data_IF_976015903900
#
_entry.id   IF_976015903900
#
_cell.length_a   1.000
_cell.length_b   1.000
_cell.length_c   1.000
_cell.angle_alpha   90.00
_cell.angle_beta   90.00
_cell.angle_gamma   90.00
#
_symmetry.space_group_name_H-M   'P 1'
#
loop_
_entity.id
_entity.type
_entity.pdbx_description
1 polymer ?
#
# COMPACT_ATOMS: atom_id res chain seq x y z
N UNK A 1 -14.19 -2.86 5.12
CA UNK A 1 -14.08 -1.22 4.58
C UNK A 1 -12.85 -1.35 4.32
N UNK A 2 -12.69 -0.37 3.51
CA UNK A 2 -11.07 0.41 3.29
C UNK A 2 -10.50 0.72 4.27
N UNK A 3 -9.05 0.57 4.36
CA UNK A 3 -8.08 0.92 5.21
C UNK A 3 -8.84 -0.03 6.15
N UNK A 4 -8.96 -1.57 6.63
CA UNK A 4 -9.20 -2.33 7.51
C UNK A 4 -8.67 -3.38 6.90
N UNK A 5 -8.83 -4.52 7.96
CA UNK A 5 -8.46 -5.73 7.76
C UNK A 5 -9.87 -6.95 8.81
N UNK A 6 -9.60 -8.30 8.34
CA UNK A 6 -10.43 -9.12 9.54
C UNK A 6 -9.63 -9.03 10.76
N UNK A 7 -10.34 -8.72 11.63
CA UNK A 7 -10.02 -9.51 12.87
C UNK A 7 -10.43 -10.64 13.43
N UNK A 8 -11.41 -10.94 13.24
CA UNK A 8 -12.73 -11.67 13.74
C UNK A 8 -13.48 -12.25 12.36
N UNK A 9 -13.58 -13.24 12.03
CA UNK A 9 -14.40 -13.86 11.25
C UNK A 9 -15.49 -14.27 11.61
N UNK A 10 -16.82 -14.42 11.04
CA UNK A 10 -18.57 -14.52 11.70
C UNK A 10 -18.80 -15.87 11.95
N UNK A 11 -18.88 -16.26 12.76
CA UNK A 11 -18.82 -17.60 13.69
C UNK A 11 -20.36 -18.41 13.61
N UNK A 12 -21.21 -17.27 13.27
CA UNK A 12 -22.89 -17.24 12.88
C UNK A 12 -23.44 -17.13 11.76
N UNK A 13 -24.59 -17.68 11.61
CA UNK A 13 -25.44 -17.11 10.85
C UNK A 13 -26.16 -15.78 11.39
N UNK A 14 -25.91 -14.45 10.72
CA UNK A 14 -26.48 -13.13 11.47
C UNK A 14 -25.50 -12.30 12.51
N UNK A 15 -24.44 -13.44 12.66
CA UNK A 15 -23.02 -12.39 13.77
C UNK A 15 -22.29 -11.96 13.07
N UNK A 16 -21.82 -10.64 13.21
CA UNK A 16 -20.87 -9.54 12.91
C UNK A 16 -19.46 -9.62 12.88
N UNK A 17 -18.46 -10.11 11.68
CA UNK A 17 -17.43 -10.31 12.34
C UNK A 17 -17.01 -8.69 12.41
N UNK A 18 -15.86 -8.96 13.05
CA UNK A 18 -14.88 -7.93 13.54
C UNK A 18 -13.92 -7.71 12.26
N UNK A 19 -13.75 -6.46 11.75
CA UNK A 19 -13.00 -5.70 11.62
C UNK A 19 -11.84 -4.80 12.02
N UNK A 20 -10.53 -4.46 12.04
CA UNK A 20 -9.70 -3.72 12.37
C UNK A 20 -8.52 -2.83 11.42
N UNK A 21 -8.70 -1.52 12.08
CA UNK A 21 -7.87 -1.00 11.12
C UNK A 21 -6.62 -1.51 10.89
N UNK A 22 -6.20 -0.97 9.59
CA UNK A 22 -4.58 -1.14 8.91
C UNK A 22 -3.60 -0.18 10.15
N UNK A 23 -2.03 -0.51 9.65
CA UNK A 23 -1.79 0.60 11.09
C UNK A 23 -0.64 1.50 9.79
N UNK A 24 -0.93 2.87 10.02
CA UNK A 24 -0.86 3.94 9.35
C UNK A 24 0.77 3.74 8.75
N UNK A 25 1.62 3.74 7.82
CA UNK A 25 2.60 3.89 7.43
C UNK A 25 3.37 2.25 7.35
N UNK A 26 2.27 1.07 7.64
CA UNK A 26 2.70 -0.25 7.88
C UNK A 26 2.36 -0.66 6.91
N UNK A 27 0.67 -0.82 6.50
CA UNK A 27 0.13 -1.57 5.57
C UNK A 27 -1.45 -0.87 5.35
N UNK A 28 -1.92 -1.02 3.95
CA UNK A 28 -3.55 -0.52 3.72
C UNK A 28 -4.29 -1.53 2.81
N UNK A 29 -5.33 -0.94 2.58
CA UNK A 29 -6.56 -1.52 2.05
C UNK A 29 -7.57 -0.33 1.14
N UNK A 30 -7.10 -0.71 -0.08
CA UNK A 30 -7.63 0.31 -0.99
C UNK A 30 -8.99 0.45 -1.34
N UNK A 31 -9.75 -1.37 -0.90
CA UNK A 31 -10.99 -1.38 -1.18
C UNK A 31 -11.59 -1.82 -0.15
N UNK A 32 -12.81 -2.13 -0.04
CA UNK A 32 -13.41 -3.33 1.06
C UNK A 32 -12.85 -4.91 0.62
N UNK A 33 -13.00 -5.14 1.43
CA UNK A 33 -11.87 -6.46 1.45
C UNK A 33 -12.03 -7.34 2.62
N UNK A 34 -11.86 -8.89 2.29
CA UNK A 34 -11.72 -9.66 2.98
C UNK A 34 -10.45 -10.81 4.01
N UNK A 35 -8.93 -9.28 3.84
CA UNK A 35 -8.25 -9.85 3.88
C UNK A 35 -7.76 -10.12 5.30
N UNK A 36 -7.27 -11.39 5.90
CA UNK A 36 -6.87 -11.58 7.33
C UNK A 36 -5.52 -10.28 7.99
N UNK A 37 -4.90 -9.59 7.13
CA UNK A 37 -4.40 -8.76 6.89
C UNK A 37 -4.11 -7.75 6.21
N UNK A 38 -3.71 -6.28 6.17
CA UNK A 38 -3.32 -5.06 5.27
C UNK A 38 -2.54 -5.39 4.38
N UNK A 39 -2.44 -4.87 3.21
CA UNK A 39 -1.77 -5.01 2.17
C UNK A 39 -0.29 -4.04 2.75
N UNK A 40 1.10 -4.99 2.62
CA UNK A 40 1.84 -4.18 3.40
C UNK A 40 2.62 -2.69 2.16
N UNK A 41 2.87 -1.41 2.89
CA UNK A 41 3.27 -0.09 2.65
C UNK A 41 4.50 -0.16 1.46
N UNK A 42 4.51 0.08 -0.04
CA UNK A 42 5.43 0.05 -0.63
C UNK A 42 6.49 1.17 0.24
N UNK A 43 7.49 0.65 0.31
CA UNK A 43 8.90 1.68 0.57
C UNK A 43 9.55 2.09 -0.60
N UNK A 44 9.84 3.81 -0.92
CA UNK A 44 10.43 3.92 -1.80
C UNK A 44 12.11 4.29 -1.65
N UNK A 45 12.37 3.24 -2.89
CA UNK A 45 14.08 2.62 -3.01
C UNK A 45 15.03 4.26 -3.04
N UNK A 46 16.51 3.89 -2.81
CA UNK A 46 17.46 5.09 -2.24
C UNK A 46 17.58 5.95 -3.53
N UNK A 47 17.18 5.15 -5.13
CA UNK A 47 16.99 5.88 -6.38
C UNK A 47 15.65 6.66 -6.41
N UNK A 48 14.41 6.51 -5.52
CA UNK A 48 13.28 6.72 -5.84
C UNK A 48 13.08 8.45 -4.48
N UNK A 49 12.10 9.27 -4.75
CA UNK A 49 11.59 10.09 -3.61
C UNK A 49 9.81 9.71 -3.43
N UNK A 50 9.40 9.68 -2.44
CA UNK A 50 8.11 9.56 -1.75
C UNK A 50 7.24 10.38 -2.52
N UNK A 51 6.57 10.42 -2.89
CA UNK A 51 5.41 11.46 -3.59
C UNK A 51 4.16 11.78 -2.25
N UNK A 52 3.61 10.50 -2.32
CA UNK A 52 2.81 10.63 -1.69
C UNK A 52 2.53 9.20 -0.53
N UNK A 53 2.81 9.49 0.70
CA UNK A 53 2.77 8.45 1.81
C UNK A 53 2.37 7.46 1.59
N UNK A 54 2.33 6.33 1.78
CA UNK A 54 1.17 5.50 2.32
C UNK A 54 0.22 5.74 3.63
N UNK A 55 -1.05 5.67 3.34
CA UNK A 55 -1.96 5.75 4.03
C UNK A 55 -2.93 3.88 4.94
N UNK A 56 -3.96 4.47 5.24
CA UNK A 56 -5.04 3.42 5.57
C UNK A 56 -5.08 2.98 4.18
N UNK A 57 -5.71 3.75 3.10
CA UNK A 57 -6.47 3.22 2.08
C UNK A 57 -5.85 3.32 0.74
N UNK A 58 -4.35 3.62 1.03
CA UNK A 58 -3.73 3.89 -0.36
C UNK A 58 -2.17 3.84 -0.06
N UNK A 59 -1.40 2.66 -0.85
CA UNK A 59 0.04 2.45 -1.10
C UNK A 59 0.85 4.41 -1.20
N UNK A 60 1.99 3.91 -1.23
CA UNK A 60 3.11 5.24 -1.00
C UNK A 60 3.26 4.99 -2.81
N UNK A 61 3.49 6.16 -2.91
CA UNK A 61 3.66 6.84 -4.48
C UNK A 61 4.89 7.23 -4.84
N UNK A 62 5.71 6.28 -5.91
CA UNK A 62 7.30 6.80 -5.50
C UNK A 62 7.73 7.50 -7.12
N UNK A 63 8.47 7.54 -6.81
CA UNK A 63 8.70 8.78 -8.46
C UNK A 63 10.82 8.47 -8.15
N UNK A 64 10.93 8.26 -9.43
CA UNK A 64 12.56 8.18 -9.16
C UNK A 64 13.12 9.95 -9.55
N UNK A 65 14.39 9.48 -8.95
CA UNK A 65 14.71 11.20 -8.69
C UNK A 65 15.46 11.38 -9.68
N UNK A 66 16.02 12.74 -9.96
CA UNK A 66 16.39 13.52 -11.21
C UNK A 66 17.29 12.91 -11.19
N UNK A 67 18.10 12.93 -12.66
CA UNK A 67 18.95 11.68 -13.35
C UNK A 67 18.43 10.22 -13.53
N UNK A 68 17.10 10.12 -13.41
CA UNK A 68 16.76 8.44 -13.64
C UNK A 68 15.76 8.84 -14.08
N UNK A 69 15.06 7.41 -14.64
CA UNK A 69 13.44 7.27 -15.34
C UNK A 69 13.31 5.92 -15.11
N UNK A 70 11.80 5.87 -15.38
CA UNK A 70 11.14 4.46 -14.93
C UNK A 70 10.76 4.17 -16.42
N UNK A 71 10.77 3.10 -17.11
CA UNK A 71 9.45 2.58 -18.20
C UNK A 71 8.75 2.10 -17.79
N UNK A 72 8.20 1.45 -16.60
CA UNK A 72 6.85 1.11 -15.81
C UNK A 72 6.61 1.89 -15.20
N UNK A 73 4.95 1.68 -15.05
CA UNK A 73 4.20 2.38 -14.80
C UNK A 73 3.91 2.58 -12.77
N UNK A 74 4.50 1.49 -12.57
CA UNK A 74 4.59 1.63 -11.06
C UNK A 74 5.88 1.99 -11.01
N UNK A 75 6.64 2.28 -11.77
CA UNK A 75 8.10 2.64 -11.65
C UNK A 75 8.86 1.83 -10.65
N UNK A 76 9.12 0.98 -10.59
CA UNK A 76 9.73 -0.36 -9.47
C UNK A 76 11.30 0.07 -9.64
N UNK A 77 11.80 0.19 -10.73
CA UNK A 77 12.95 0.11 -11.49
C UNK A 77 13.89 1.50 -11.77
N UNK A 78 14.67 1.95 -11.49
CA UNK A 78 15.09 3.04 -12.14
C UNK A 78 16.10 3.45 -12.43
N UNK A 79 16.52 3.46 -13.45
CA UNK A 79 17.48 2.97 -14.91
C UNK A 79 17.82 4.87 -14.80
N UNK A 80 19.00 4.95 -14.53
CA UNK A 80 20.17 5.98 -14.51
C UNK A 80 19.95 6.93 -16.02
N UNK A 81 19.65 8.02 -16.29
CA UNK A 81 19.86 8.46 -17.67
C UNK A 81 21.27 8.46 -17.79
N UNK A 82 21.87 8.11 -18.88
CA UNK A 82 23.07 8.00 -19.63
C UNK A 82 23.21 9.54 -20.53
N UNK A 83 22.88 10.39 -19.86
CA UNK A 83 23.59 11.88 -19.83
C UNK A 83 25.26 12.03 -20.51
#
# INVERSE_FOLDING_TARGET
>A
STGTFVADHCSASHLQGKCEPCKKGKGFTAHANGLEECLPCRQCKEDQITLRPCNLTQDAECQCKQGYYCADEDCEICQRNNQ
#
